data_IF_740438808176
#
_entry.id   IF_740438808176
#
_cell.length_a   1.000
_cell.length_b   1.000
_cell.length_c   1.000
_cell.angle_alpha   90.00
_cell.angle_beta   90.00
_cell.angle_gamma   90.00
#
_symmetry.space_group_name_H-M   'P 1'
#
loop_
_entity.id
_entity.type
_entity.pdbx_description
1 polymer ?
#
# COMPACT_ATOMS: atom_id res chain seq x y z
N UNK A 1 -6.01 6.95 -2.60
CA UNK A 1 -7.12 7.05 -3.81
C UNK A 1 -6.17 6.35 -4.72
N UNK A 2 -5.02 5.95 -4.79
CA UNK A 2 -4.73 5.17 -5.93
C UNK A 2 -4.88 4.05 -5.87
N UNK A 3 -4.94 3.33 -5.13
CA UNK A 3 -5.16 1.82 -4.49
C UNK A 3 -6.69 1.16 -5.51
N UNK A 4 -7.13 1.31 -4.98
CA UNK A 4 -8.59 0.66 -5.97
C UNK A 4 -8.38 1.23 -7.43
N UNK A 5 -7.66 1.38 -8.37
CA UNK A 5 -7.38 1.78 -9.66
C UNK A 5 -6.52 0.51 -10.10
N UNK A 6 -5.54 0.40 -9.17
CA UNK A 6 -4.52 -1.00 -9.51
C UNK A 6 -5.89 -1.97 -9.17
N UNK A 7 -6.94 -2.29 -7.98
CA UNK A 7 -7.67 -3.47 -7.63
C UNK A 7 -8.90 -3.55 -9.21
N UNK A 8 -8.60 -2.34 -9.82
CA UNK A 8 -9.80 -2.29 -11.13
C UNK A 8 -8.67 -3.24 -12.29
N UNK A 9 -7.55 -2.65 -12.86
CA UNK A 9 -6.65 -3.35 -13.40
C UNK A 9 -6.54 -5.26 -12.89
N UNK A 10 -6.31 -5.20 -11.95
CA UNK A 10 -6.22 -6.61 -11.81
C UNK A 10 -7.52 -7.12 -12.15
N UNK A 11 -8.63 -6.96 -11.43
CA UNK A 11 -10.16 -7.57 -11.87
C UNK A 11 -10.28 -7.78 -13.40
N UNK A 12 -9.58 -6.36 -14.04
CA UNK A 12 -10.05 -6.58 -15.85
C UNK A 12 -9.21 -7.94 -16.21
N UNK A 13 -7.90 -7.80 -15.91
CA UNK A 13 -7.19 -8.77 -16.32
C UNK A 13 -7.80 -10.21 -15.55
N UNK A 14 -8.43 -10.48 -14.27
CA UNK A 14 -8.88 -11.23 -13.95
C UNK A 14 -9.79 -11.99 -15.04
N UNK A 15 -10.66 -11.17 -15.11
CA UNK A 15 -11.79 -11.40 -16.48
C UNK A 15 -11.18 -12.14 -17.28
N UNK A 16 -10.01 -11.29 -17.75
CA UNK A 16 -9.37 -12.01 -19.32
C UNK A 16 -8.60 -13.42 -19.25
N UNK A 17 -8.77 -13.94 -17.99
CA UNK A 17 -8.01 -14.88 -17.27
C UNK A 17 -9.23 -15.72 -18.08
N UNK A 18 -10.36 -15.41 -17.98
CA UNK A 18 -11.46 -17.14 -18.08
C UNK A 18 -11.41 -17.15 -19.50
N UNK A 19 -10.55 -16.70 -20.38
CA UNK A 19 -10.43 -16.64 -21.87
C UNK A 19 -9.68 -17.89 -22.22
N UNK A 20 -10.26 -18.33 -23.51
CA UNK A 20 -9.73 -19.60 -23.94
C UNK A 20 -8.16 -19.88 -24.49
N UNK A 21 -7.61 -18.18 -24.52
CA UNK A 21 -6.12 -17.94 -24.62
C UNK A 21 -6.42 -16.86 -24.25
N UNK A 22 -5.07 -16.82 -23.51
CA UNK A 22 -4.62 -15.39 -22.91
C UNK A 22 -4.36 -13.89 -23.38
N UNK A 23 -5.38 -13.24 -23.68
CA UNK A 23 -5.04 -12.09 -24.42
C UNK A 23 -3.62 -11.38 -24.67
N UNK A 24 -2.46 -11.45 -23.71
CA UNK A 24 -1.38 -11.46 -23.47
C UNK A 24 -0.18 -12.32 -23.63
N UNK A 25 -0.66 -13.30 -24.24
CA UNK A 25 0.28 -14.60 -24.49
C UNK A 25 0.94 -14.44 -26.22
N UNK A 26 -0.34 -13.70 -26.94
CA UNK A 26 0.19 -13.72 -28.46
C UNK A 26 0.09 -12.14 -29.10
N UNK A 27 0.95 -12.06 -30.37
CA UNK A 27 0.98 -11.02 -30.68
C UNK A 27 -0.37 -10.99 -31.78
N UNK A 28 -1.40 -11.63 -32.17
CA UNK A 28 -2.15 -12.04 -32.89
C UNK A 28 -3.54 -11.24 -32.95
N UNK A 29 -3.62 -9.72 -32.02
CA UNK A 29 -4.65 -8.96 -31.70
C UNK A 29 -4.39 -7.73 -32.53
N UNK A 30 -5.71 -6.95 -32.57
CA UNK A 30 -5.81 -5.59 -33.22
C UNK A 30 -5.34 -4.22 -32.68
N UNK A 31 -4.65 -4.85 -31.55
CA UNK A 31 -4.07 -3.71 -30.74
C UNK A 31 -2.34 -3.84 -30.99
N UNK A 32 -1.88 -4.80 -31.60
CA UNK A 32 -0.77 -4.95 -31.71
C UNK A 32 0.09 -4.23 -33.15
N UNK A 33 1.58 -4.44 -32.80
CA UNK A 33 2.21 -3.38 -33.75
C UNK A 33 3.10 -4.49 -34.55
N UNK A 34 3.46 -4.07 -35.23
CA UNK A 34 4.37 -4.89 -36.48
C UNK A 34 6.06 -5.33 -35.68
N UNK A 35 6.27 -4.72 -34.62
CA UNK A 35 6.87 -4.75 -33.50
C UNK A 35 7.15 -5.75 -32.44
N UNK A 36 5.64 -6.11 -32.87
CA UNK A 36 5.35 -6.90 -31.47
C UNK A 36 5.85 -8.64 -31.86
N UNK A 37 6.32 -9.22 -30.33
CA UNK A 37 7.35 -10.41 -30.23
C UNK A 37 6.55 -11.32 -29.54
N UNK A 38 6.03 -12.51 -29.86
CA UNK A 38 5.90 -13.60 -29.13
C UNK A 38 6.73 -14.70 -28.88
N UNK A 39 6.87 -14.51 -27.36
CA UNK A 39 7.52 -15.26 -26.82
C UNK A 39 7.31 -16.65 -26.62
N UNK A 40 6.11 -17.22 -26.60
CA UNK A 40 5.65 -18.23 -26.55
C UNK A 40 5.80 -19.34 -27.66
N UNK A 41 5.88 -18.89 -29.27
CA UNK A 41 5.71 -19.55 -30.11
C UNK A 41 7.25 -19.27 -30.56
N UNK A 42 8.18 -20.45 -30.02
CA UNK A 42 9.50 -21.42 -30.52
C UNK A 42 9.69 -21.89 -31.67
N UNK A 43 9.44 -20.58 -32.97
CA UNK A 43 10.09 -21.09 -33.83
C UNK A 43 11.99 -21.30 -34.21
N UNK A 44 11.99 -22.20 -33.56
CA UNK A 44 13.61 -22.25 -33.66
C UNK A 44 14.59 -22.19 -35.27
N UNK A 45 13.92 -21.51 -36.34
CA UNK A 45 14.38 -20.76 -37.50
C UNK A 45 14.59 -19.43 -37.65
N UNK A 46 13.66 -18.66 -36.47
CA UNK A 46 14.24 -17.15 -36.62
C UNK A 46 15.63 -16.82 -35.83
N UNK A 47 16.65 -16.27 -36.43
CA UNK A 47 17.88 -15.77 -36.05
C UNK A 47 17.49 -14.35 -35.42
N UNK A 48 17.08 -14.89 -33.60
CA UNK A 48 16.92 -13.48 -33.15
C UNK A 48 17.58 -12.54 -33.48
N UNK A 49 18.11 -11.44 -34.31
CA UNK A 49 18.98 -10.45 -34.00
C UNK A 49 18.13 -9.40 -33.32
N UNK A 50 18.59 -8.97 -32.40
CA UNK A 50 17.65 -7.90 -31.36
C UNK A 50 17.84 -7.04 -32.16
N UNK A 51 16.51 -7.01 -32.50
CA UNK A 51 15.89 -5.56 -32.97
C UNK A 51 15.46 -4.40 -31.58
N UNK A 52 16.68 -3.80 -31.40
CA UNK A 52 16.09 -2.80 -30.29
C UNK A 52 15.12 -1.84 -29.67
N UNK A 53 13.93 -2.17 -30.69
CA UNK A 53 12.49 -1.80 -30.56
C UNK A 53 11.32 -2.86 -30.80
N UNK A 54 11.98 -4.28 -30.21
CA UNK A 54 11.15 -4.99 -30.01
C UNK A 54 9.98 -5.12 -28.58
N UNK A 55 8.88 -5.00 -28.82
CA UNK A 55 7.91 -5.33 -27.57
C UNK A 55 7.40 -6.04 -27.36
N UNK A 56 6.81 -6.70 -26.23
CA UNK A 56 5.97 -8.02 -25.76
C UNK A 56 5.02 -8.02 -25.94
N UNK A 57 3.96 -9.14 -26.06
CA UNK A 57 2.39 -9.03 -26.42
C UNK A 57 1.66 -8.76 -24.84
N UNK A 58 2.71 -9.22 -23.84
CA UNK A 58 2.25 -8.53 -22.14
C UNK A 58 2.58 -6.60 -22.43
N UNK A 59 3.25 -6.41 -22.81
CA UNK A 59 2.93 -4.76 -22.59
C UNK A 59 2.30 -3.86 -23.66
N UNK A 60 2.25 -4.57 -24.87
CA UNK A 60 1.17 -4.13 -25.80
C UNK A 60 0.05 -3.82 -25.33
N UNK A 61 -0.35 -5.29 -24.60
CA UNK A 61 -1.45 -5.38 -24.40
C UNK A 61 -2.00 -4.46 -22.92
N UNK A 62 -0.87 -4.39 -21.82
CA UNK A 62 -0.80 -2.98 -20.64
C UNK A 62 -1.04 -1.46 -21.44
N UNK A 63 0.13 -1.44 -22.26
CA UNK A 63 -0.09 -0.04 -22.57
C UNK A 63 -0.81 0.34 -24.27
N UNK A 64 -1.47 -0.61 -24.56
CA UNK A 64 -2.62 -0.01 -25.82
C UNK A 64 -3.71 -0.74 -25.49
N UNK A 65 -3.87 -1.62 -25.04
CA UNK A 65 -5.21 -2.10 -24.72
C UNK A 65 -5.89 -2.13 -23.10
N UNK A 66 -4.95 -2.33 -21.97
CA UNK A 66 -5.61 -1.67 -20.93
C UNK A 66 -5.91 -0.56 -20.37
N UNK A 67 -4.52 0.27 -21.00
CA UNK A 67 -4.44 1.75 -20.61
C UNK A 67 -5.11 2.87 -21.82
N UNK A 68 -4.67 1.66 -22.72
CA UNK A 68 -4.22 3.09 -24.39
C UNK A 68 -3.64 4.26 -24.09
N UNK A 69 -2.26 3.98 -23.69
CA UNK A 69 -1.70 5.67 -23.65
C UNK A 69 -1.44 6.37 -24.44
N UNK A 70 -1.90 7.59 -23.60
CA UNK A 70 -1.68 8.73 -24.64
C UNK A 70 -0.65 9.35 -24.61
N UNK A 71 -0.11 10.32 -25.59
CA UNK A 71 1.10 10.78 -25.81
C UNK A 71 1.51 11.77 -23.98
N UNK A 72 0.94 12.00 -23.25
CA UNK A 72 1.20 12.71 -21.97
C UNK A 72 0.36 13.09 -21.26
N UNK A 73 0.42 13.77 -20.16
CA UNK A 73 -0.37 14.10 -19.01
C UNK A 73 -1.31 15.35 -19.72
N UNK A 74 -1.15 16.11 -20.57
CA UNK A 74 -1.44 17.04 -21.36
C UNK A 74 -2.96 16.68 -22.17
N UNK A 75 -2.65 15.02 -22.55
CA UNK A 75 -3.70 14.53 -23.43
C UNK A 75 -4.40 13.11 -22.74
N UNK A 76 -5.72 13.77 -21.90
CA UNK A 76 -5.69 13.04 -20.74
C UNK A 76 -7.00 11.90 -21.83
N UNK A 77 -7.66 12.01 -23.07
CA UNK A 77 -8.03 11.65 -23.60
C UNK A 77 -9.55 10.81 -23.32
N UNK A 78 -9.91 9.53 -23.79
CA UNK A 78 -11.14 9.09 -23.39
C UNK A 78 -10.92 8.18 -22.22
N UNK A 79 -11.99 7.79 -21.37
CA UNK A 79 -12.23 6.87 -20.32
C UNK A 79 -12.45 5.84 -21.04
N UNK A 80 -11.33 4.93 -20.45
CA UNK A 80 -11.62 3.31 -20.64
C UNK A 80 -12.78 2.73 -19.98
N UNK A 81 -13.75 2.58 -20.77
CA UNK A 81 -14.91 1.94 -20.36
C UNK A 81 -14.88 0.94 -19.46
N UNK A 82 -13.99 -0.62 -19.99
CA UNK A 82 -14.06 -1.51 -19.22
C UNK A 82 -13.15 -1.28 -17.97
N UNK A 83 -12.42 -0.48 -17.82
CA UNK A 83 -11.73 -0.09 -16.67
C UNK A 83 -12.54 0.35 -15.41
N UNK A 84 -13.35 1.34 -16.29
CA UNK A 84 -14.60 1.98 -15.45
C UNK A 84 -15.91 0.93 -14.68
N UNK A 85 -15.90 -0.06 -14.94
CA UNK A 85 -17.14 -1.30 -15.22
C UNK A 85 -16.03 -2.01 -13.85
N UNK A 86 -14.74 -2.44 -14.24
CA UNK A 86 -14.23 -2.66 -13.06
C UNK A 86 -14.25 -1.85 -11.79
N UNK A 87 -14.15 -0.71 -12.09
CA UNK A 87 -13.58 0.47 -10.87
C UNK A 87 -15.01 0.60 -9.91
N UNK A 88 -16.30 0.50 -10.66
CA UNK A 88 -17.45 0.58 -10.24
C UNK A 88 -17.53 -0.42 -9.38
N UNK A 89 -17.15 -1.95 -9.97
CA UNK A 89 -17.29 -3.29 -8.68
C UNK A 89 -16.39 -3.10 -8.09
N UNK A 90 -15.08 -2.34 -8.01
CA UNK A 90 -13.89 -2.24 -6.74
C UNK A 90 -15.36 -1.48 -5.54
N UNK A 91 -15.16 -0.59 -6.27
CA UNK A 91 -15.88 0.26 -4.65
C UNK A 91 -17.47 -0.27 -4.20
N UNK A 92 -17.90 -1.11 -5.07
CA UNK A 92 -19.31 -1.96 -4.79
C UNK A 92 -18.73 -3.05 -3.57
N UNK A 93 -18.00 -3.33 -3.80
CA UNK A 93 -17.05 -4.59 -3.38
C UNK A 93 -16.75 -3.96 -1.92
N UNK A 94 -15.70 -2.58 -1.94
CA UNK A 94 -15.27 -1.72 -1.07
C UNK A 94 -16.18 -1.81 -0.31
N UNK A 95 -17.63 -0.97 -0.41
CA UNK A 95 -18.47 -0.55 0.55
C UNK A 95 -18.98 -1.79 1.19
N UNK A 96 -19.37 -2.58 0.32
CA UNK A 96 -20.06 -3.71 1.26
C UNK A 96 -19.12 -4.35 2.56
N UNK A 97 -17.80 -4.47 2.12
CA UNK A 97 -16.93 -5.18 3.04
C UNK A 97 -17.23 -4.04 4.21
N UNK A 98 -16.54 -2.77 3.87
CA UNK A 98 -16.76 -1.89 5.17
C UNK A 98 -18.05 -1.25 5.88
N UNK A 99 -19.31 -1.02 5.42
CA UNK A 99 -20.28 -0.54 5.59
C UNK A 99 -20.64 -0.82 7.05
N UNK A 100 -19.95 -1.60 7.66
CA UNK A 100 -20.63 -2.11 9.37
C UNK A 100 -19.27 -2.02 10.19
N UNK A 101 -18.11 -1.27 9.41
CA UNK A 101 -16.74 -1.21 10.05
C UNK A 101 -16.07 -2.54 10.71
N UNK A 102 -15.50 -2.47 11.25
CA UNK A 102 -14.93 -3.36 11.93
C UNK A 102 -15.34 -4.73 12.41
N UNK A 103 -16.80 -5.05 12.45
CA UNK A 103 -17.37 -6.15 12.42
C UNK A 103 -17.68 -6.72 11.49
N UNK A 104 -17.77 -5.96 10.16
CA UNK A 104 -18.07 -6.76 9.15
C UNK A 104 -16.55 -6.54 8.61
N UNK A 105 -15.79 -5.84 8.46
CA UNK A 105 -14.84 -5.85 8.02
C UNK A 105 -13.77 -6.98 8.53
N UNK A 106 -13.95 -7.22 9.98
CA UNK A 106 -13.08 -8.44 10.75
C UNK A 106 -13.82 -9.72 10.29
N UNK A 107 -15.02 -10.15 9.73
CA UNK A 107 -15.37 -11.26 8.85
C UNK A 107 -14.74 -11.45 8.00
N UNK A 108 -14.77 -10.58 6.63
CA UNK A 108 -14.87 -10.46 5.40
C UNK A 108 -12.88 -10.95 5.55
N UNK A 109 -11.79 -10.18 6.38
CA UNK A 109 -10.87 -10.30 6.42
C UNK A 109 -9.94 -12.10 6.73
N UNK A 110 -11.07 -12.72 7.77
CA UNK A 110 -11.13 -14.42 7.34
C UNK A 110 -10.54 -15.05 6.63
N UNK A 111 -11.18 -14.35 5.21
CA UNK A 111 -11.23 -15.09 3.62
C UNK A 111 -9.97 -13.90 2.76
N UNK A 112 -10.20 -13.33 2.93
CA UNK A 112 -9.11 -12.29 2.19
C UNK A 112 -7.49 -11.60 2.62
N UNK A 113 -7.26 -11.85 3.69
CA UNK A 113 -6.09 -11.92 4.26
C UNK A 113 -5.50 -13.08 4.34
N UNK A 114 -6.01 -14.43 4.19
CA UNK A 114 -5.75 -15.76 5.21
C UNK A 114 -5.54 -16.91 3.48
N UNK A 115 -6.28 -16.17 2.76
CA UNK A 115 -6.21 -16.30 1.20
C UNK A 115 -4.79 -16.84 0.53
N UNK A 116 -4.41 -15.49 0.48
CA UNK A 116 -3.22 -14.89 0.10
C UNK A 116 -2.18 -15.76 0.27
N UNK A 117 -2.06 -16.37 1.58
CA UNK A 117 -0.74 -17.43 2.00
C UNK A 117 -1.01 -18.89 1.23
N UNK A 118 -2.63 -19.00 0.98
CA UNK A 118 -2.70 -20.22 0.86
C UNK A 118 -1.69 -20.14 -0.84
N UNK A 119 -2.63 -18.96 -1.76
CA UNK A 119 -2.19 -18.80 -2.96
C UNK A 119 -1.11 -18.31 -3.09
N UNK A 120 0.15 -17.41 -2.13
CA UNK A 120 1.23 -18.02 -2.50
C UNK A 120 2.41 -19.04 -2.01
N UNK A 121 1.60 -20.00 -1.27
CA UNK A 121 2.37 -21.63 -1.29
C UNK A 121 2.41 -21.89 -2.53
N UNK A 122 0.92 -21.65 -3.38
CA UNK A 122 1.05 -22.95 -4.25
C UNK A 122 1.86 -21.89 -5.53
N UNK A 123 2.07 -20.62 -5.46
CA UNK A 123 3.11 -20.05 -6.51
C UNK A 123 4.25 -19.73 -5.98
N UNK A 124 4.87 -20.30 -5.08
CA UNK A 124 5.62 -20.75 -4.71
C UNK A 124 6.51 -21.96 -4.59
N UNK A 125 5.38 -23.21 -4.41
CA UNK A 125 5.66 -24.31 -5.10
C UNK A 125 5.97 -24.48 -6.43
N UNK A 126 5.07 -23.60 -7.43
CA UNK A 126 5.10 -23.85 -8.78
C UNK A 126 6.46 -22.79 -9.34
N UNK A 127 6.81 -21.75 -8.76
CA UNK A 127 7.92 -21.01 -9.32
C UNK A 127 8.75 -21.92 -8.98
N UNK A 128 9.26 -22.82 -7.76
CA UNK A 128 10.37 -23.57 -7.87
C UNK A 128 10.88 -24.63 -8.37
N UNK A 129 9.47 -25.01 -8.97
CA UNK A 129 9.30 -26.42 -9.88
C UNK A 129 9.52 -26.09 -11.16
N UNK A 130 9.97 -24.58 -11.54
CA UNK A 130 10.15 -24.08 -12.89
C UNK A 130 11.57 -24.20 -13.36
N UNK A 131 11.89 -25.06 -15.22
CA UNK A 131 13.47 -24.33 -15.05
C UNK A 131 13.81 -22.94 -15.03
N UNK A 132 14.84 -22.77 -14.62
CA UNK A 132 15.31 -21.67 -14.41
C UNK A 132 15.56 -20.70 -13.29
N UNK A 133 14.31 -21.99 -12.41
CA UNK A 133 14.00 -20.45 -11.09
C UNK A 133 15.30 -20.47 -10.06
N UNK A 134 16.52 -21.42 -10.28
CA UNK A 134 17.93 -21.68 -9.30
C UNK A 134 18.28 -20.15 -9.55
N UNK A 135 18.62 -19.69 -10.90
CA UNK A 135 19.09 -18.40 -11.15
C UNK A 135 18.48 -17.53 -10.82
N UNK A 136 16.81 -17.34 -10.75
CA UNK A 136 16.12 -16.74 -10.20
C UNK A 136 16.43 -16.24 -8.81
N UNK A 137 16.35 -16.60 -8.12
CA UNK A 137 16.46 -17.30 -6.41
C UNK A 137 17.90 -16.88 -6.22
N UNK A 138 18.98 -17.29 -7.16
CA UNK A 138 20.74 -16.74 -6.75
C UNK A 138 20.56 -15.29 -7.04
N UNK A 139 19.88 -14.75 -8.18
CA UNK A 139 19.27 -13.43 -7.93
C UNK A 139 18.98 -12.36 -6.59
N UNK A 140 17.92 -13.15 -6.59
CA UNK A 140 17.25 -12.34 -5.03
C UNK A 140 18.23 -12.51 -3.84
N UNK A 141 19.08 -13.50 -3.67
CA UNK A 141 19.88 -14.02 -2.36
C UNK A 141 20.92 -13.50 -2.28
N UNK A 142 21.65 -13.88 -3.92
CA UNK A 142 23.17 -13.19 -3.90
C UNK A 142 23.36 -11.99 -3.26
N UNK A 143 24.10 -12.10 -2.35
CA UNK A 143 25.06 -10.48 -1.44
C UNK A 143 26.22 -10.09 -1.91
N UNK A 144 25.55 -8.40 -2.66
CA UNK A 144 26.66 -7.50 -2.75
C UNK A 144 26.64 -6.61 -1.83
N UNK A 145 28.25 -6.99 -0.85
CA UNK A 145 28.58 -6.39 -0.14
C UNK A 145 29.09 -4.68 -0.32
N UNK A 146 29.54 -4.58 -1.46
CA UNK A 146 29.56 -3.05 -1.84
C UNK A 146 28.86 -1.98 -1.61
N UNK A 147 27.60 -2.48 -1.97
CA UNK A 147 26.11 -1.79 -2.29
C UNK A 147 25.68 -1.54 -1.19
N UNK A 148 26.38 -2.05 0.60
CA UNK A 148 25.87 -1.51 2.14
C UNK A 148 27.12 -0.06 2.25
N UNK A 149 27.97 -0.32 1.76
CA UNK A 149 28.29 1.23 1.40
C UNK A 149 27.78 2.53 1.04
N UNK A 150 26.49 2.08 -0.06
CA UNK A 150 26.17 3.01 -0.70
C UNK A 150 24.99 3.56 0.37
N UNK A 151 24.58 4.84 0.70
CA UNK A 151 24.08 5.54 1.84
C UNK A 151 22.14 4.87 1.29
N UNK A 152 22.42 5.01 -0.22
CA UNK A 152 20.81 4.91 -0.69
C UNK A 152 20.09 3.70 -0.33
N UNK A 153 21.24 2.83 -0.10
CA UNK A 153 20.56 1.20 -0.20
C UNK A 153 19.73 1.17 1.56
N UNK A 154 20.41 2.01 2.23
CA UNK A 154 20.34 1.95 3.71
C UNK A 154 18.45 2.67 3.42
N UNK A 155 18.68 3.89 3.12
CA UNK A 155 17.11 4.57 2.66
C UNK A 155 16.42 4.26 2.00
N UNK A 156 16.61 3.31 1.28
CA UNK A 156 15.36 2.69 0.17
C UNK A 156 15.14 1.20 1.47
N UNK A 157 15.78 0.73 2.27
CA UNK A 157 15.36 -0.44 3.48
C UNK A 157 14.53 0.35 4.28
N UNK A 158 14.86 1.44 4.78
CA UNK A 158 14.16 2.37 6.03
C UNK A 158 12.86 3.08 5.19
N UNK A 159 12.40 3.15 3.86
CA UNK A 159 11.72 3.57 3.68
C UNK A 159 10.63 2.43 3.12
N UNK A 160 11.38 1.44 2.75
CA UNK A 160 10.56 -0.02 2.71
C UNK A 160 9.80 0.00 3.70
N UNK A 161 10.31 -0.09 4.56
CA UNK A 161 9.82 -0.67 6.24
C UNK A 161 8.52 0.50 6.58
N UNK A 162 8.73 1.80 6.49
CA UNK A 162 7.58 2.23 7.62
C UNK A 162 5.99 2.47 5.72
N UNK A 163 6.57 1.98 4.80
CA UNK A 163 5.64 1.99 3.76
C UNK A 163 5.24 0.84 4.29
N UNK A 164 6.09 -0.23 4.04
CA UNK A 164 5.12 -1.53 4.16
C UNK A 164 4.41 -1.75 5.73
N UNK A 165 4.79 -1.40 6.96
CA UNK A 165 3.91 -1.19 7.89
C UNK A 165 2.84 -0.16 8.26
N UNK A 166 2.86 0.73 7.09
CA UNK A 166 1.89 1.47 6.86
C UNK A 166 2.03 2.73 8.35
N UNK A 167 3.29 2.96 8.72
CA UNK A 167 3.26 3.58 9.79
C UNK A 167 3.29 5.48 10.04
N UNK A 168 2.83 6.01 10.55
CA UNK A 168 2.37 7.63 10.14
C UNK A 168 1.12 7.88 9.51
N UNK A 169 0.65 7.07 9.10
CA UNK A 169 -0.84 6.99 8.35
C UNK A 169 -1.90 7.08 9.13
N UNK A 170 -1.64 6.63 10.16
CA UNK A 170 -2.61 6.26 11.66
C UNK A 170 -3.31 4.75 11.38
N UNK A 171 -3.26 3.98 10.35
CA UNK A 171 -3.70 2.44 9.89
C UNK A 171 -3.93 1.98 11.97
N UNK A 172 -2.49 1.79 12.29
CA UNK A 172 -2.11 1.45 13.36
C UNK A 172 -3.06 1.66 14.73
N UNK A 173 -3.06 2.59 14.94
CA UNK A 173 -3.60 3.75 15.93
C UNK A 173 -4.94 3.24 15.64
N UNK A 174 -5.76 3.27 14.61
CA UNK A 174 -7.01 2.77 14.40
C UNK A 174 -7.67 1.68 14.76
N UNK A 175 -6.46 0.66 14.28
CA UNK A 175 -7.14 -0.29 14.64
C UNK A 175 -6.96 -0.91 16.10
N UNK A 176 -6.01 -0.65 16.46
CA UNK A 176 -5.69 -0.99 17.99
C UNK A 176 -6.58 -0.20 18.83
N UNK A 177 -7.21 1.17 18.57
CA UNK A 177 -8.29 1.35 19.18
C UNK A 177 -9.49 0.64 19.11
N UNK A 178 -9.43 0.03 18.72
CA UNK A 178 -10.89 -1.45 18.53
C UNK A 178 -10.64 -2.63 19.79
N UNK A 179 -9.21 -2.66 19.90
CA UNK A 179 -8.47 -3.44 20.81
C UNK A 179 -9.45 -3.75 22.35
N UNK A 180 -9.12 -4.91 22.86
CA UNK A 180 -9.92 -4.56 24.71
C UNK A 180 -8.20 -3.95 24.87
N UNK A 181 -8.72 -3.47 26.34
CA UNK A 181 -8.14 -2.60 27.09
C UNK A 181 -6.67 -3.14 27.19
N UNK A 182 -6.91 -4.42 28.36
CA UNK A 182 -6.17 -5.46 28.64
C UNK A 182 -5.55 -6.17 27.42
N UNK A 183 -5.82 -6.30 26.18
CA UNK A 183 -5.04 -6.65 25.21
C UNK A 183 -3.67 -6.66 25.13
N UNK A 184 -2.60 -8.39 24.56
CA UNK A 184 -1.22 -7.99 25.21
C UNK A 184 -1.10 -7.29 23.76
N UNK A 185 -0.86 -5.86 23.25
CA UNK A 185 -0.35 -5.53 21.87
C UNK A 185 0.73 -5.69 21.77
N UNK A 186 1.70 -5.60 22.97
CA UNK A 186 3.44 -6.11 23.16
C UNK A 186 3.69 -7.25 22.01
N UNK A 187 3.14 -8.38 22.34
CA UNK A 187 3.15 -9.29 21.43
C UNK A 187 2.83 -9.95 20.08
N UNK A 188 1.57 -8.51 19.81
CA UNK A 188 0.80 -8.95 19.05
C UNK A 188 1.40 -7.93 17.59
N UNK A 189 2.21 -6.78 18.27
CA UNK A 189 2.82 -5.88 17.59
C UNK A 189 4.17 -6.57 17.08
N UNK A 190 5.23 -7.83 18.13
CA UNK A 190 5.83 -8.40 17.73
C UNK A 190 5.91 -9.42 16.45
N UNK A 191 4.68 -10.17 16.45
CA UNK A 191 3.94 -11.14 15.63
C UNK A 191 3.61 -10.36 14.32
N UNK A 192 3.25 -8.97 14.41
CA UNK A 192 2.98 -8.27 13.53
C UNK A 192 4.14 -8.27 12.42
N UNK A 193 5.49 -7.86 13.08
CA UNK A 193 6.46 -7.03 12.64
C UNK A 193 7.14 -8.18 11.88
N UNK A 194 6.99 -10.18 12.40
CA UNK A 194 7.33 -10.72 12.45
C UNK A 194 6.60 -11.14 10.97
N UNK A 195 5.40 -11.44 10.75
CA UNK A 195 4.53 -11.89 9.96
C UNK A 195 5.05 -10.96 8.60
N UNK A 196 5.00 -9.66 8.71
CA UNK A 196 5.15 -9.00 7.77
C UNK A 196 6.26 -9.06 6.82
N UNK A 197 7.58 -9.15 7.72
CA UNK A 197 8.60 -9.72 7.28
C UNK A 197 9.05 -10.90 6.32
N UNK A 198 8.29 -11.89 7.34
CA UNK A 198 8.51 -13.22 6.73
C UNK A 198 7.73 -13.58 5.23
N UNK A 199 6.42 -12.40 5.26
CA UNK A 199 5.60 -13.10 4.20
C UNK A 199 6.12 -12.26 2.51
N UNK A 200 6.92 -11.00 3.32
CA UNK A 200 7.98 -10.18 2.11
C UNK A 200 8.99 -10.77 1.47
N UNK A 201 9.65 -11.87 2.68
CA UNK A 201 10.66 -12.63 1.90
C UNK A 201 10.35 -13.50 1.01
N UNK A 202 9.08 -14.49 0.99
CA UNK A 202 8.75 -15.49 0.89
C UNK A 202 7.55 -15.14 -0.48
N UNK A 203 7.67 -13.99 -0.96
CA UNK A 203 6.77 -13.26 -1.79
C UNK A 203 8.14 -12.92 -2.59
N UNK A 204 9.55 -12.78 -2.18
CA UNK A 204 10.54 -12.41 -2.71
C UNK A 204 10.96 -13.78 -3.44
N UNK A 205 11.09 -14.95 -2.87
CA UNK A 205 11.18 -16.29 -3.71
C UNK A 205 10.46 -16.39 -4.86
N UNK A 206 8.83 -16.26 -4.80
CA UNK A 206 7.65 -16.81 -5.20
C UNK A 206 8.26 -16.24 -6.03
N UNK A 207 7.74 -14.40 -6.56
CA UNK A 207 8.33 -13.55 -7.79
C UNK A 207 9.70 -13.81 -8.38
N UNK A 208 10.85 -13.97 -7.51
CA UNK A 208 12.11 -14.23 -8.50
C UNK A 208 12.58 -15.81 -8.77
N UNK A 209 11.53 -17.02 -8.37
CA UNK A 209 11.63 -18.11 -8.87
C UNK A 209 11.01 -18.09 -10.30
N UNK A 210 10.06 -17.31 -10.76
CA UNK A 210 9.15 -16.66 -11.73
C UNK A 210 9.56 -16.02 -13.04
N UNK A 211 10.98 -15.34 -12.55
CA UNK A 211 11.56 -14.64 -13.24
C UNK A 211 12.67 -15.15 -13.87
N UNK A 212 13.48 -15.96 -12.78
CA UNK A 212 14.11 -16.55 -13.28
C UNK A 212 13.77 -17.45 -14.32
N UNK A 213 12.79 -18.12 -14.06
CA UNK A 213 12.33 -19.12 -15.21
C UNK A 213 11.55 -17.84 -16.66
N UNK A 214 11.62 -17.13 -16.58
CA UNK A 214 11.13 -15.93 -17.72
C UNK A 214 12.08 -16.03 -18.58
N UNK A 215 13.46 -15.40 -17.68
CA UNK A 215 14.47 -15.41 -18.21
C UNK A 215 15.57 -16.49 -19.19
N UNK A 216 15.29 -17.34 -18.40
CA UNK A 216 15.87 -18.72 -18.88
C UNK A 216 15.11 -18.96 -20.38
N UNK A 217 13.75 -18.81 -20.40
CA UNK A 217 13.14 -19.28 -21.48
C UNK A 217 13.20 -17.84 -22.77
N UNK A 218 13.71 -17.18 -22.45
CA UNK A 218 13.90 -15.61 -22.81
C UNK A 218 15.84 -16.15 -23.32
N UNK A 219 16.24 -16.51 -22.64
CA UNK A 219 17.81 -16.03 -23.29
C UNK A 219 18.29 -14.98 -22.37
N UNK A 220 17.66 -14.58 -21.46
CA UNK A 220 18.46 -12.92 -20.95
C UNK A 220 18.76 -12.72 -19.86
N UNK A 221 19.04 -11.75 -19.46
CA UNK A 221 19.91 -11.63 -17.89
C UNK A 221 18.55 -11.20 -16.96
N UNK A 222 18.14 -11.77 -16.18
CA UNK A 222 17.17 -10.94 -15.06
C UNK A 222 16.90 -9.67 -15.08
N UNK A 223 17.75 -9.51 -14.92
CA UNK A 223 18.06 -7.55 -14.85
C UNK A 223 17.30 -7.26 -15.53
N UNK A 224 17.11 -7.27 -16.46
CA UNK A 224 15.99 -6.84 -18.01
C UNK A 224 14.63 -7.36 -17.87
N UNK A 225 14.39 -8.45 -17.57
CA UNK A 225 12.34 -8.93 -17.36
C UNK A 225 12.37 -8.43 -15.59
N UNK A 226 12.92 -7.83 -14.72
CA UNK A 226 12.65 -7.29 -13.25
C UNK A 226 12.23 -5.81 -13.81
N UNK A 227 11.18 -5.61 -14.07
CA UNK A 227 10.54 -4.77 -14.09
C UNK A 227 9.67 -4.26 -12.36
N UNK A 228 9.82 -2.82 -12.35
CA UNK A 228 9.35 -2.23 -10.79
C UNK A 228 7.61 -1.41 -10.87
N UNK A 229 7.13 -1.47 -9.76
CA UNK A 229 5.65 -0.57 -9.88
C UNK A 229 5.23 -1.80 -10.47
N UNK A 230 3.57 -1.21 -11.19
CA UNK A 230 2.60 -2.26 -12.03
C UNK A 230 3.16 -3.09 -12.94
N UNK A 231 4.74 -2.40 -13.64
CA UNK A 231 4.83 -3.23 -14.79
C UNK A 231 5.07 -4.73 -13.76
N UNK A 232 5.85 -4.68 -13.10
CA UNK A 232 6.27 -6.37 -12.71
C UNK A 232 4.57 -7.14 -12.53
N UNK A 233 3.64 -6.78 -11.97
CA UNK A 233 2.43 -7.08 -12.07
C UNK A 233 1.55 -7.45 -13.87
N UNK A 234 1.54 -6.75 -13.94
CA UNK A 234 0.78 -6.46 -15.32
C UNK A 234 1.31 -6.54 -16.43
N UNK A 235 2.89 -6.47 -17.00
CA UNK A 235 3.45 -7.28 -17.66
C UNK A 235 4.11 -8.01 -17.55
N UNK A 236 5.31 -7.95 -16.52
CA UNK A 236 6.17 -9.02 -16.71
C UNK A 236 5.67 -10.40 -15.48
N UNK A 237 4.77 -10.38 -15.05
CA UNK A 237 4.18 -11.71 -14.06
C UNK A 237 3.19 -12.56 -15.44
N UNK A 238 2.44 -11.89 -16.02
CA UNK A 238 1.57 -12.56 -17.38
C UNK A 238 1.92 -12.86 -18.12
N UNK A 239 3.41 -12.15 -18.55
CA UNK A 239 4.43 -12.68 -19.47
C UNK A 239 4.81 -13.93 -19.01
N UNK A 240 5.46 -13.98 -17.67
CA UNK A 240 5.65 -15.12 -17.35
C UNK A 240 4.80 -16.30 -17.08
N UNK A 241 3.56 -16.03 -16.60
CA UNK A 241 2.40 -17.17 -16.77
C UNK A 241 2.05 -17.53 -17.95
N UNK A 242 1.99 -16.90 -19.32
CA UNK A 242 1.78 -17.34 -20.45
C UNK A 242 2.66 -18.23 -20.74
N UNK A 243 3.88 -18.23 -20.89
CA UNK A 243 4.62 -19.44 -20.72
C UNK A 243 4.73 -20.35 -19.95
N UNK A 244 3.85 -20.96 -19.10
CA UNK A 244 3.71 -21.88 -18.45
C UNK A 244 2.27 -22.62 -18.74
N UNK A 245 2.71 -24.26 -18.76
CA UNK A 245 0.91 -25.02 -19.00
C UNK A 245 0.26 -24.55 -18.03
N UNK A 246 -0.92 -24.67 -18.67
CA UNK A 246 -2.52 -24.44 -17.83
C UNK A 246 -2.34 -22.76 -17.14
N UNK A 247 -1.82 -21.41 -18.02
CA UNK A 247 -1.36 -20.07 -17.90
C UNK A 247 -2.43 -20.22 -17.15
N UNK A 248 -3.75 -19.91 -17.68
CA UNK A 248 -5.13 -19.57 -17.08
C UNK A 248 -5.03 -19.78 -15.29
N UNK A 249 -4.71 -21.15 -15.12
CA UNK A 249 -4.88 -21.32 -13.85
C UNK A 249 -4.21 -20.25 -12.49
N UNK A 250 -2.89 -20.68 -13.29
CA UNK A 250 -1.78 -19.15 -12.41
C UNK A 250 -1.90 -17.81 -12.29
N UNK A 251 -2.56 -17.74 -13.57
CA UNK A 251 -3.26 -16.32 -14.01
C UNK A 251 -4.73 -15.58 -12.69
N UNK A 252 -5.41 -16.60 -12.85
CA UNK A 252 -6.56 -16.51 -11.99
C UNK A 252 -5.91 -16.40 -10.64
N UNK A 253 -5.49 -17.56 -10.16
CA UNK A 253 -4.66 -17.34 -8.42
C UNK A 253 -3.86 -15.99 -8.42
N UNK A 254 -2.72 -15.55 -9.41
CA UNK A 254 -2.34 -14.31 -9.13
C UNK A 254 -3.38 -13.31 -8.95
N UNK A 255 -4.19 -13.04 -10.10
CA UNK A 255 -4.90 -11.73 -9.67
C UNK A 255 -5.82 -11.71 -8.77
N UNK A 256 -6.48 -13.13 -8.42
CA UNK A 256 -7.52 -13.47 -7.30
C UNK A 256 -6.27 -12.91 -5.92
N UNK A 257 -5.05 -13.10 -5.65
CA UNK A 257 -4.46 -13.28 -4.65
C UNK A 257 -4.16 -11.57 -4.71
N UNK A 258 -3.78 -10.69 -5.83
CA UNK A 258 -3.48 -9.17 -6.32
C UNK A 258 -4.42 -8.83 -5.49
N UNK A 259 -5.93 -8.98 -5.71
CA UNK A 259 -7.24 -7.98 -5.63
C UNK A 259 -7.19 -8.39 -4.06
N UNK A 260 -6.97 -9.29 -3.42
CA UNK A 260 -7.37 -9.85 -2.36
C UNK A 260 -6.22 -8.83 -1.16
N UNK A 261 -5.20 -8.79 -1.86
CA UNK A 261 -3.97 -8.32 -0.95
C UNK A 261 -4.74 -6.75 -1.09
N UNK A 262 -4.55 -6.15 -2.42
CA UNK A 262 -4.93 -4.53 -2.14
C UNK A 262 -6.42 -4.21 -1.77
N UNK A 263 -7.44 -4.90 -1.48
CA UNK A 263 -8.85 -5.23 -1.17
C UNK A 263 -8.47 -4.86 0.50
N UNK A 264 -7.51 -5.45 1.12
CA UNK A 264 -6.95 -5.65 3.08
C UNK A 264 -6.67 -4.48 3.19
N UNK A 265 -5.84 -3.71 2.24
CA UNK A 265 -4.88 -2.60 2.82
C UNK A 265 -5.90 -1.03 2.65
N UNK A 266 -6.82 -1.33 1.15
CA UNK A 266 -8.02 -0.45 1.18
C UNK A 266 -8.67 -0.18 2.25
N UNK A 267 -9.27 -1.41 2.68
CA UNK A 267 -10.02 -1.67 3.94
C UNK A 267 -9.54 -0.98 4.99
N UNK A 268 -8.80 -0.85 5.29
CA UNK A 268 -7.70 -0.47 6.75
C UNK A 268 -7.54 1.55 6.08
N UNK A 269 -7.29 1.49 5.07
CA UNK A 269 -7.25 3.30 4.91
C UNK A 269 -8.81 3.43 4.77
N UNK A 270 -9.85 3.09 4.23
CA UNK A 270 -10.96 3.95 4.41
C UNK A 270 -11.57 3.52 6.09
N UNK A 271 -10.74 2.92 7.06
CA UNK A 271 -11.52 2.49 8.43
C UNK A 271 -10.45 3.66 9.11
N UNK A 272 -9.40 4.06 8.73
CA UNK A 272 -8.58 5.12 9.23
C UNK A 272 -9.56 6.66 9.00
N UNK A 273 -10.11 6.90 7.99
CA UNK A 273 -11.14 7.97 7.69
C UNK A 273 -11.96 8.50 8.60
N UNK A 274 -12.82 6.87 8.24
CA UNK A 274 -14.45 6.85 8.63
C UNK A 274 -14.34 7.26 10.22
N UNK A 275 -13.03 6.15 10.89
CA UNK A 275 -13.10 6.31 12.54
C UNK A 275 -12.47 7.67 13.20
N UNK A 276 -11.27 8.35 12.56
CA UNK A 276 -11.20 9.80 12.39
C UNK A 276 -12.40 10.60 12.53
N UNK A 277 -13.34 10.81 11.58
CA UNK A 277 -14.30 11.35 11.37
C UNK A 277 -15.55 11.15 12.29
N UNK A 278 -15.48 10.16 12.94
CA UNK A 278 -16.47 9.76 14.09
C UNK A 278 -16.47 9.81 15.00
N UNK A 279 -15.07 9.59 15.83
CA UNK A 279 -14.16 10.22 17.01
C UNK A 279 -13.80 11.84 16.76
N UNK A 280 -13.80 12.65 15.79
CA UNK A 280 -13.97 14.26 15.55
C UNK A 280 -15.58 14.63 15.77
N UNK A 281 -16.53 13.54 15.34
CA UNK A 281 -17.93 14.29 15.54
C UNK A 281 -18.75 13.47 16.29
N UNK A 282 -18.66 12.45 17.38
CA UNK A 282 -19.21 11.65 18.21
C UNK A 282 -20.55 11.90 17.79
N UNK A 283 -21.33 13.25 18.71
CA UNK A 283 -23.09 13.37 18.55
C UNK A 283 -23.77 13.21 17.24
N UNK A 284 -23.30 13.38 16.17
CA UNK A 284 -24.02 13.55 15.27
C UNK A 284 -23.24 11.99 14.24
N UNK A 285 -22.25 11.52 13.92
CA UNK A 285 -21.48 10.48 13.37
C UNK A 285 -22.40 8.95 13.95
N UNK A 286 -23.05 8.95 15.38
CA UNK A 286 -22.77 7.65 16.17
C UNK A 286 -24.10 7.35 16.33
N UNK A 287 -24.77 8.12 15.49
CA UNK A 287 -26.31 7.99 15.15
C UNK A 287 -26.52 6.72 14.14
N UNK A 288 -27.99 6.03 14.31
CA UNK A 288 -27.65 4.86 13.47
C UNK A 288 -28.18 5.52 12.02
N UNK A 289 -27.12 4.68 11.17
CA UNK A 289 -27.48 4.87 9.92
C UNK A 289 -25.98 5.87 9.15
N UNK A 290 -25.84 7.20 9.76
CA UNK A 290 -24.92 7.78 9.35
C UNK A 290 -23.51 7.85 9.39
N UNK A 291 -22.92 6.80 9.78
CA UNK A 291 -21.95 6.05 9.32
C UNK A 291 -21.86 5.34 8.02
N UNK A 292 -22.90 4.96 7.66
CA UNK A 292 -22.88 4.16 6.57
C UNK A 292 -23.48 5.11 5.00
N UNK A 293 -24.12 6.15 5.62
CA UNK A 293 -24.39 6.68 4.69
C UNK A 293 -22.77 8.07 4.40
N UNK A 294 -22.20 8.42 5.47
CA UNK A 294 -21.07 8.98 5.06
C UNK A 294 -20.17 8.26 4.37
N UNK A 295 -19.94 6.93 4.70
CA UNK A 295 -18.54 5.68 3.85
C UNK A 295 -19.42 6.06 2.89
N UNK A 296 -20.47 5.62 2.03
CA UNK A 296 -21.51 6.02 0.92
C UNK A 296 -21.14 7.42 0.33
N UNK A 297 -21.58 7.92 0.66
CA UNK A 297 -20.97 9.38 0.03
C UNK A 297 -19.25 9.50 0.26
N UNK A 298 -18.57 9.55 0.90
CA UNK A 298 -17.06 9.11 0.82
C UNK A 298 -16.26 8.32 -0.40
N UNK A 299 -17.15 7.44 -0.54
CA UNK A 299 -16.70 6.25 -1.66
C UNK A 299 -17.02 6.79 -3.08
N UNK A 300 -18.92 8.05 -2.97
CA UNK A 300 -18.69 8.33 -4.67
C UNK A 300 -17.23 9.57 -4.70
N UNK A 301 -17.52 10.24 -3.94
CA UNK A 301 -16.13 11.34 -3.79
C UNK A 301 -15.07 11.05 -4.47
N UNK A 302 -14.59 9.76 -3.60
CA UNK A 302 -13.13 8.88 -4.38
C UNK A 302 -13.52 8.73 -5.73
N UNK A 303 -14.71 7.60 -5.35
CA UNK A 303 -15.01 7.04 -7.36
C UNK A 303 -14.70 8.37 -8.53
N UNK A 304 -15.56 9.53 -7.98
CA UNK A 304 -15.18 10.64 -8.98
C UNK A 304 -14.10 11.20 -9.35
N UNK A 305 -13.26 11.00 -8.48
CA UNK A 305 -11.83 11.89 -7.81
C UNK A 305 -11.13 10.70 -9.29
N UNK A 306 -10.95 9.58 -8.91
CA UNK A 306 -10.52 8.43 -9.94
C UNK A 306 -10.92 8.33 -11.25
N UNK A 307 -11.77 8.70 -11.61
CA UNK A 307 -12.19 9.50 -13.07
C UNK A 307 -10.95 9.69 -14.18
N UNK A 308 -10.62 10.12 -13.76
CA UNK A 308 -9.12 11.11 -14.21
C UNK A 308 -8.27 10.03 -14.81
N UNK A 309 -8.05 8.90 -13.56
CA UNK A 309 -6.63 8.02 -13.65
C UNK A 309 -6.70 6.52 -14.65
N UNK A 310 -8.38 6.59 -14.91
CA UNK A 310 -8.50 5.48 -15.53
C UNK A 310 -8.98 5.84 -16.94
N UNK A 311 -8.61 7.05 -17.56
CA UNK A 311 -8.26 7.96 -19.00
C UNK A 311 -7.18 7.24 -20.16
N UNK A 312 -7.01 7.14 -21.21
CA UNK A 312 -5.98 7.04 -21.76
C UNK A 312 -4.72 7.42 -20.99
N UNK A 313 -4.68 9.25 -20.70
CA UNK A 313 -3.47 9.86 -20.06
C UNK A 313 -3.95 9.74 -18.37
N UNK A 314 -4.51 8.58 -18.11
CA UNK A 314 -4.87 8.25 -16.67
C UNK A 314 -3.39 7.38 -16.10
N UNK A 315 -2.68 6.95 -16.38
CA UNK A 315 -1.56 6.54 -16.18
C UNK A 315 -0.47 7.39 -15.74
N UNK A 316 -0.12 8.69 -16.48
CA UNK A 316 0.68 9.93 -16.23
C UNK A 316 0.09 10.58 -14.88
N UNK A 317 -1.20 10.68 -14.51
CA UNK A 317 -1.54 11.24 -13.34
C UNK A 317 -1.60 10.05 -12.26
N UNK A 318 -2.02 8.91 -12.26
CA UNK A 318 -1.67 7.82 -11.50
C UNK A 318 -0.15 7.87 -10.89
N UNK A 319 1.01 8.10 -11.94
CA UNK A 319 2.23 8.17 -11.09
C UNK A 319 2.13 9.25 -11.00
N UNK A 320 1.84 10.43 -10.96
CA UNK A 320 1.90 11.52 -10.52
C UNK A 320 1.53 11.85 -8.99
N UNK A 321 0.01 10.96 -8.83
CA UNK A 321 -0.20 10.78 -6.98
C UNK A 321 0.55 10.11 -6.53
N UNK A 322 1.04 9.19 -7.33
CA UNK A 322 1.81 7.54 -6.50
C UNK A 322 3.01 8.52 -5.98
N UNK A 323 3.43 8.91 -6.45
CA UNK A 323 5.24 9.74 -6.94
C UNK A 323 5.25 11.22 -5.43
N UNK A 324 4.44 11.73 -5.97
CA UNK A 324 4.27 12.83 -4.66
C UNK A 324 3.04 12.80 -3.47
N UNK A 325 2.04 12.50 -3.85
CA UNK A 325 0.95 12.26 -2.79
C UNK A 325 1.24 11.04 -1.66
N UNK A 326 1.83 10.09 -2.47
CA UNK A 326 2.21 8.86 -1.51
C UNK A 326 3.39 8.18 -0.94
N UNK A 327 4.66 10.22 -1.61
CA UNK A 327 5.56 10.28 -1.31
C UNK A 327 6.42 10.01 0.19
N UNK A 328 7.60 9.19 -0.11
CA UNK A 328 8.03 8.31 1.38
C UNK A 328 8.38 9.79 2.31
N UNK A 329 8.69 10.80 2.00
CA UNK A 329 9.21 12.05 2.15
C UNK A 329 7.91 12.42 3.33
N UNK A 330 6.25 12.06 2.69
CA UNK A 330 5.71 12.82 3.22
C UNK A 330 5.34 12.17 4.89
N UNK A 331 4.94 10.77 4.34
CA UNK A 331 5.31 9.63 5.76
C UNK A 331 6.35 9.94 6.64
N UNK A 332 7.85 9.76 6.38
CA UNK A 332 8.78 10.14 6.86
C UNK A 332 8.60 11.34 7.43
N UNK A 333 8.23 12.48 7.60
CA UNK A 333 7.71 13.93 7.92
C UNK A 333 6.80 13.31 8.92
N UNK A 334 5.95 13.19 8.99
CA UNK A 334 5.02 12.80 10.23
C UNK A 334 5.59 11.86 11.32
N UNK A 335 6.34 10.40 10.83
CA UNK A 335 6.95 9.86 11.58
C UNK A 335 7.66 10.86 12.12
N UNK A 336 8.81 11.46 12.47
CA UNK A 336 9.36 12.15 12.57
C UNK A 336 8.90 13.21 14.34
N UNK A 337 7.68 13.66 13.45
CA UNK A 337 6.37 15.26 14.78
C UNK A 337 6.12 13.64 15.82
N UNK A 338 5.55 12.51 15.16
CA UNK A 338 4.72 11.82 16.19
C UNK A 338 5.92 10.67 17.18
N UNK A 339 7.08 10.32 16.32
CA UNK A 339 8.19 10.17 17.32
C UNK A 339 8.29 11.29 18.33
N UNK A 340 8.40 12.32 18.06
CA UNK A 340 8.88 13.52 19.18
C UNK A 340 7.85 13.71 20.08
N UNK A 341 6.75 13.83 19.50
CA UNK A 341 5.33 14.15 20.42
C UNK A 341 5.16 12.77 21.22
N UNK A 342 5.53 11.57 21.12
CA UNK A 342 5.36 10.69 21.80
C UNK A 342 6.68 10.42 23.23
N UNK A 343 7.61 10.52 22.44
CA UNK A 343 8.86 10.07 22.95
C UNK A 343 9.32 11.12 24.07
N UNK A 344 9.31 12.54 23.47
CA UNK A 344 9.84 13.80 24.44
C UNK A 344 8.10 14.35 24.87
N UNK A 345 7.44 14.60 24.21
CA UNK A 345 6.66 15.98 24.91
C UNK A 345 5.11 15.01 25.37
N UNK A 346 4.70 13.70 25.07
CA UNK A 346 4.20 13.13 26.05
C UNK A 346 4.96 12.22 26.73
N UNK A 347 6.31 11.83 26.71
CA UNK A 347 6.81 11.52 28.11
C UNK A 347 7.47 9.88 28.13
N UNK A 348 8.64 9.03 27.43
CA UNK A 348 8.77 7.81 27.22
C UNK A 348 8.02 7.01 28.41
N UNK A 349 8.59 7.49 29.64
CA UNK A 349 8.48 6.91 30.71
C UNK A 349 6.79 6.56 31.24
N UNK A 350 6.17 7.43 31.03
CA UNK A 350 4.37 7.30 30.95
C UNK A 350 4.25 6.10 29.90
N UNK A 351 4.88 6.00 28.58
CA UNK A 351 3.81 5.31 27.53
C UNK A 351 5.14 4.14 28.47
N UNK A 352 5.71 3.79 28.75
CA UNK A 352 5.71 2.66 30.12
C UNK A 352 5.10 2.26 30.75
N UNK A 353 4.23 3.01 31.93
CA UNK A 353 3.57 2.82 32.46
C UNK A 353 1.98 2.49 31.92
N UNK A 354 1.79 2.96 30.84
CA UNK A 354 0.49 2.80 30.51
C UNK A 354 0.69 1.32 29.57
N UNK A 355 1.87 0.80 28.85
CA UNK A 355 2.02 -0.21 28.04
C UNK A 355 1.89 -1.25 29.68
N UNK A 356 2.43 -1.55 31.13
CA UNK A 356 2.72 -2.06 32.11
C UNK A 356 1.12 -2.30 32.38
N UNK A 357 0.33 -1.04 32.29
CA UNK A 357 -1.08 -0.94 32.60
C UNK A 357 -1.92 -1.57 32.13
N UNK A 358 -1.83 -1.53 30.60
CA UNK A 358 -2.81 -2.15 29.83
C UNK A 358 -1.89 -3.80 29.55
N UNK A 359 -1.32 -4.06 29.70
CA UNK A 359 -0.67 -5.69 29.02
C UNK A 359 0.10 -6.32 30.25
N UNK A 360 0.45 -5.57 31.28
CA UNK A 360 0.65 -6.02 32.91
C UNK A 360 2.19 -6.43 32.73
N UNK A 361 2.65 -6.12 31.28
CA UNK A 361 4.58 -6.44 31.23
C UNK A 361 5.11 -5.53 31.00
N UNK A 362 6.28 -5.08 31.32
CA UNK A 362 6.76 -4.50 31.43
C UNK A 362 7.93 -4.27 30.22
N UNK A 363 8.05 -3.45 29.27
CA UNK A 363 8.60 -3.17 28.10
C UNK A 363 9.57 -3.09 27.76
N UNK A 364 10.69 -3.82 27.10
CA UNK A 364 12.29 -3.73 27.11
C UNK A 364 12.70 -2.23 26.91
N UNK A 365 13.46 -2.32 27.83
CA UNK A 365 14.37 -0.83 27.64
C UNK A 365 14.74 -0.52 26.43
N UNK A 366 15.24 -1.16 25.53
CA UNK A 366 15.71 -0.97 24.05
C UNK A 366 14.55 -0.39 23.47
N UNK A 367 13.20 -0.07 23.72
CA UNK A 367 12.15 0.06 23.09
C UNK A 367 12.43 1.60 23.23
N UNK A 368 12.35 2.34 24.93
CA UNK A 368 12.70 3.71 25.22
C UNK A 368 13.72 4.40 24.43
N UNK A 369 14.90 3.77 24.31
CA UNK A 369 16.03 4.40 23.22
C UNK A 369 15.25 4.42 21.67
N UNK A 370 14.98 3.56 21.74
CA UNK A 370 13.77 3.60 20.13
C UNK A 370 12.96 4.91 19.81
N UNK A 371 12.41 5.55 20.67
CA UNK A 371 11.02 6.03 20.51
C UNK A 371 12.07 7.79 21.12
N UNK A 372 12.78 7.29 22.22
CA UNK A 372 13.46 8.87 22.24
C UNK A 372 14.93 9.44 21.07
N UNK A 373 15.24 8.52 20.56
CA UNK A 373 16.59 8.52 19.91
C UNK A 373 16.59 7.69 18.07
N UNK A 374 16.31 6.40 18.44
CA UNK A 374 16.40 6.18 16.84
C UNK A 374 15.62 5.89 16.20
N UNK A 375 14.36 6.00 16.26
CA UNK A 375 12.95 6.89 15.25
C UNK A 375 13.23 7.88 14.82
N UNK A 376 13.39 8.81 16.00
CA UNK A 376 13.56 9.98 15.20
C UNK A 376 14.72 10.43 14.70
N UNK A 377 15.55 9.84 14.65
CA UNK A 377 17.10 10.10 14.54
C UNK A 377 17.29 9.55 12.48
N UNK A 378 16.23 8.08 12.40
CA UNK A 378 16.69 7.54 11.17
C UNK A 378 15.34 7.88 10.48
N UNK A 379 14.03 8.72 10.92
CA UNK A 379 13.34 8.85 10.09
C UNK A 379 13.67 10.94 9.58
N UNK A 380 14.42 10.96 10.54
CA UNK A 380 14.95 12.59 10.08
C UNK A 380 16.31 12.54 8.68
N UNK A 381 17.13 11.96 9.23
CA UNK A 381 17.78 10.94 8.35
C UNK A 381 17.03 11.02 6.93
N UNK A 382 16.23 9.74 6.70
CA UNK A 382 15.72 9.10 5.97
C UNK A 382 15.14 10.62 5.22
N UNK A 383 14.01 11.34 5.99
CA UNK A 383 13.60 12.21 5.42
C UNK A 383 14.46 13.55 4.80
N UNK A 384 15.57 14.05 5.37
CA UNK A 384 16.16 14.90 4.74
C UNK A 384 17.31 14.14 3.67
N UNK A 385 17.31 13.10 3.46
CA UNK A 385 18.54 12.83 2.23
C UNK A 385 17.16 12.32 1.40
N UNK A 386 15.62 11.98 1.15
CA UNK A 386 14.71 11.44 0.43
C UNK A 386 14.63 13.53 -0.53
N UNK A 387 14.89 14.48 0.26
CA UNK A 387 14.87 16.02 0.04
C UNK A 387 16.20 16.21 -1.22
N UNK A 388 17.37 15.51 -0.77
CA UNK A 388 18.59 15.71 -1.25
C UNK A 388 19.20 14.82 -2.29
N UNK A 389 18.86 14.31 -1.88
CA UNK A 389 18.33 12.56 -3.38
C UNK A 389 16.84 12.78 -4.32
N UNK A 390 16.20 13.94 -4.25
CA UNK A 390 15.02 14.47 -5.31
C UNK A 390 15.24 13.79 -6.33
N UNK A 391 14.79 13.22 -7.20
CA UNK A 391 14.48 12.96 -8.84
C UNK A 391 13.42 13.56 -9.53
N UNK A 392 13.16 14.15 -10.50
CA UNK A 392 11.96 14.85 -11.02
C UNK A 392 11.36 13.82 -11.86
N UNK A 393 10.12 13.59 -11.25
CA UNK A 393 9.50 12.54 -12.21
C UNK A 393 9.56 12.59 -13.41
N UNK A 394 9.28 11.34 -14.08
CA UNK A 394 9.59 10.90 -15.50
C UNK A 394 8.95 9.72 -15.82
N UNK A 395 8.09 9.23 -16.80
CA UNK A 395 7.44 8.11 -17.73
C UNK A 395 8.26 7.37 -18.14
N UNK A 396 8.84 6.27 -18.09
CA UNK A 396 9.45 5.32 -18.97
C UNK A 396 10.79 5.96 -19.55
N UNK A 397 11.46 6.75 -19.06
CA UNK A 397 12.73 8.06 -19.36
C UNK A 397 12.15 8.62 -20.49
N UNK A 398 11.59 8.32 -21.36
CA UNK A 398 11.06 9.03 -22.61
C UNK A 398 10.10 10.83 -22.83
N UNK A 399 9.31 10.40 -21.26
CA UNK A 399 8.45 11.54 -21.17
C UNK A 399 8.66 12.21 -19.99
N UNK A 400 8.92 13.54 -19.61
CA UNK A 400 8.80 14.22 -18.86
C UNK A 400 7.76 15.38 -18.82
N UNK A 401 7.66 15.23 -17.60
CA UNK A 401 6.22 16.18 -16.87
C UNK A 401 6.28 18.03 -16.99
N UNK A 402 5.50 18.15 -17.58
CA UNK A 402 5.48 19.91 -17.92
C UNK A 402 5.37 19.96 -15.96
N UNK A 403 6.26 21.77 -16.52
CA UNK A 403 6.17 22.30 -15.68
C UNK A 403 4.76 22.39 -14.10
N UNK A 404 3.97 22.97 -14.81
CA UNK A 404 2.80 22.62 -14.11
C UNK A 404 2.40 21.20 -13.23
N UNK A 405 2.81 20.14 -13.31
CA UNK A 405 2.82 18.91 -13.27
C UNK A 405 3.59 18.59 -11.87
N UNK A 406 4.85 19.30 -12.05
CA UNK A 406 5.77 19.54 -11.21
C UNK A 406 4.98 20.52 -9.89
N UNK A 407 4.56 21.44 -10.29
CA UNK A 407 4.07 22.64 -8.84
C UNK A 407 2.54 21.85 -8.64
N UNK A 408 1.62 20.86 -9.22
CA UNK A 408 0.50 20.15 -8.50
C UNK A 408 0.95 19.21 -7.98
N UNK A 409 2.49 18.32 -8.07
CA UNK A 409 2.85 17.54 -7.33
C UNK A 409 3.54 17.92 -6.18
N UNK A 410 4.16 18.34 -5.97
CA UNK A 410 4.55 18.98 -4.83
C UNK A 410 3.84 19.91 -3.87
N UNK A 411 2.75 20.53 -4.58
CA UNK A 411 1.37 21.32 -3.67
C UNK A 411 0.47 19.83 -3.17
N UNK A 412 0.55 19.11 -3.64
CA UNK A 412 0.25 17.35 -3.41
C UNK A 412 0.98 17.11 -1.97
N UNK A 413 2.06 16.54 -2.14
CA UNK A 413 2.83 16.31 -0.86
C UNK A 413 3.24 17.61 0.03
N UNK A 414 2.90 18.91 0.23
CA UNK A 414 3.22 20.10 0.73
C UNK A 414 1.88 20.01 1.87
N UNK A 415 0.60 19.41 1.07
CA UNK A 415 -0.48 19.81 1.85
C UNK A 415 -0.93 18.80 3.21
N UNK A 416 -0.18 17.38 3.07
CA UNK A 416 -0.48 16.64 3.86
C UNK A 416 1.09 17.17 5.49
N UNK A 417 1.98 17.46 5.10
CA UNK A 417 3.25 18.31 5.68
C UNK A 417 3.07 19.59 6.46
N UNK A 418 2.29 20.64 5.79
CA UNK A 418 2.27 21.96 5.82
C UNK A 418 1.28 21.86 7.06
N UNK A 419 0.12 20.98 7.23
CA UNK A 419 -0.85 21.04 8.14
C UNK A 419 -0.63 20.93 9.34
N UNK A 420 0.75 19.90 9.55
CA UNK A 420 1.02 20.16 11.27
C UNK A 420 1.82 21.17 11.85
N UNK A 421 2.68 21.77 11.39
CA UNK A 421 3.51 22.84 11.42
C UNK A 421 2.26 23.98 11.51
N UNK A 422 1.23 23.97 10.63
CA UNK A 422 -0.10 25.15 10.49
C UNK A 422 -0.88 24.97 11.25
N UNK A 423 -1.59 23.76 12.15
CA UNK A 423 -2.11 23.84 12.98
C UNK A 423 -1.28 23.92 14.42
N UNK A 424 -0.19 23.81 14.66
CA UNK A 424 0.36 24.02 15.73
C UNK A 424 0.56 25.25 15.94
N UNK A 425 0.76 26.25 14.69
CA UNK A 425 1.09 27.83 15.28
C UNK A 425 -0.53 28.71 14.84
N UNK A 426 -1.82 28.03 14.26
CA UNK A 426 -3.20 28.34 14.44
C UNK A 426 -3.40 27.99 15.78
N UNK A 427 -3.50 26.89 16.60
CA UNK A 427 -3.59 27.04 18.22
C UNK A 427 -2.58 28.11 19.01
N UNK A 428 -1.56 27.87 18.72
CA UNK A 428 -0.83 29.60 19.22
C UNK A 428 -0.99 30.61 19.00
N UNK A 429 -1.25 30.48 18.04
CA UNK A 429 -2.10 31.75 17.61
C UNK A 429 -3.74 32.82 18.65
N UNK A 430 -4.18 31.63 18.43
CA UNK A 430 -5.68 31.57 18.66
C UNK A 430 -5.67 31.55 20.34
N UNK A 431 -4.59 30.94 20.76
CA UNK A 431 -4.54 30.22 22.43
C UNK A 431 -4.76 31.98 23.05
N UNK A 432 -5.13 31.74 24.26
CA UNK A 432 -5.05 32.89 25.31
C UNK A 432 -3.88 32.75 26.37
N UNK A 433 -3.08 34.27 27.00
CA UNK A 433 -2.22 34.11 28.09
C UNK A 433 -0.93 34.38 26.87
N UNK A 434 0.10 34.14 27.63
CA UNK A 434 1.38 34.34 27.28
C UNK A 434 1.66 33.21 26.27
N UNK A 435 2.78 33.59 25.46
CA UNK A 435 3.30 32.42 24.18
C UNK A 435 3.71 31.07 25.28
N UNK A 436 4.52 31.36 26.42
CA UNK A 436 4.95 29.99 27.25
C UNK A 436 4.16 29.56 27.54
N UNK A 437 2.94 30.11 28.48
CA UNK A 437 1.66 29.38 28.89
C UNK A 437 0.89 28.94 27.96
N UNK A 438 0.73 28.99 26.45
CA UNK A 438 0.23 28.69 25.89
C UNK A 438 0.74 27.43 25.36
N UNK A 439 2.12 27.45 25.05
CA UNK A 439 2.51 26.78 24.29
C UNK A 439 2.92 25.56 25.57
N UNK A 440 3.03 26.08 26.63
CA UNK A 440 3.18 24.30 28.03
C UNK A 440 1.54 24.01 28.05
N UNK A 441 0.47 24.77 27.80
CA UNK A 441 -0.81 24.04 27.68
C UNK A 441 -1.23 23.28 26.80
N UNK A 442 -0.75 23.43 25.96
CA UNK A 442 -1.16 23.12 24.77
C UNK A 442 0.10 21.28 24.32
N UNK A 443 1.06 21.38 25.16
CA UNK A 443 1.75 20.37 25.48
C UNK A 443 1.26 19.18 26.79
N UNK A 444 0.35 19.74 27.20
CA UNK A 444 -0.21 19.18 28.65
C UNK A 444 -1.05 18.18 27.59
N UNK A 445 -1.04 16.70 28.43
CA UNK A 445 -2.06 15.86 27.94
C UNK A 445 -2.97 15.59 28.82
N UNK A 446 -4.78 16.01 28.32
CA UNK A 446 -5.40 15.94 29.26
C UNK A 446 -6.01 14.56 29.72
N UNK A 447 -5.46 14.64 30.92
CA UNK A 447 -5.57 13.50 31.89
C UNK A 447 -6.46 12.91 32.08
N UNK A 448 -7.47 14.29 32.33
CA UNK A 448 -9.06 14.26 32.91
C UNK A 448 -9.89 13.14 32.07
N UNK A 449 -9.72 13.76 30.69
CA UNK A 449 -10.65 12.58 29.54
C UNK A 449 -10.02 11.23 29.66
N UNK A 450 -8.43 11.60 30.14
CA UNK A 450 -8.11 9.78 29.87
C UNK A 450 -8.34 8.53 31.12
N UNK A 451 -9.06 9.59 32.48
CA UNK A 451 -9.64 9.09 33.84
C UNK A 451 -11.00 8.53 33.07
N UNK A 452 -11.25 9.58 32.60
CA UNK A 452 -13.40 9.47 32.09
C UNK A 452 -13.41 8.14 31.09
N UNK A 453 -12.23 7.71 30.37
CA UNK A 453 -12.46 7.07 29.37
C UNK A 453 -12.54 5.44 30.00
N UNK A 454 -10.97 5.64 30.92
CA UNK A 454 -11.15 4.63 31.83
C UNK A 454 -12.30 4.15 32.48
N UNK A 455 -13.17 4.92 33.08
CA UNK A 455 -14.12 4.36 33.92
C UNK A 455 -15.56 4.36 32.83
N UNK A 456 -15.62 4.90 31.97
CA UNK A 456 -16.68 4.32 30.98
C UNK A 456 -15.93 2.96 30.32
N UNK A 457 -15.02 2.80 30.17
CA UNK A 457 -14.67 1.26 29.45
C UNK A 457 -14.92 0.01 30.28
N UNK A 458 -14.21 0.67 31.66
CA UNK A 458 -14.65 -0.32 33.32
C UNK A 458 -15.92 -0.69 33.06
N UNK A 459 -17.31 -0.01 33.25
CA UNK A 459 -18.10 0.03 33.36
C UNK A 459 -18.94 -0.91 31.88
N UNK A 460 -18.37 -0.40 30.41
CA UNK A 460 -18.67 -1.36 29.56
C UNK A 460 -17.82 -3.25 29.68
N UNK A 461 -17.24 -3.03 30.18
CA UNK A 461 -17.03 -4.64 30.55
C UNK A 461 -17.75 -5.01 31.77
N UNK A 462 -17.96 -4.71 32.57
CA UNK A 462 -18.99 -4.75 33.57
C UNK A 462 -20.03 -4.97 33.00
N UNK A 463 -20.78 -4.24 31.92
CA UNK A 463 -22.04 -4.43 31.72
C UNK A 463 -21.81 -5.53 30.62
N UNK A 464 -20.93 -5.74 29.97
CA UNK A 464 -20.88 -7.27 28.76
C UNK A 464 -20.90 -8.63 29.69
N UNK A 465 -20.03 -8.16 30.84
CA UNK A 465 -19.97 -9.74 31.64
C UNK A 465 -21.38 -9.93 32.37
N UNK A 466 -22.15 -8.98 32.89
CA UNK A 466 -23.59 -8.93 33.34
C UNK A 466 -24.81 -9.18 32.19
N UNK A 467 -24.08 -9.21 30.90
CA UNK A 467 -25.10 -9.81 29.56
C UNK A 467 -24.73 -11.18 29.76
N UNK A 468 -23.59 -11.30 29.72
CA UNK A 468 -23.28 -12.85 29.59
C UNK A 468 -24.14 -13.98 30.62
N UNK A 469 -23.65 -13.35 31.53
CA UNK A 469 -24.95 -14.08 32.53
C UNK A 469 -26.59 -13.34 32.40
N UNK A 470 -27.00 -12.91 32.23
CA UNK A 470 -28.43 -12.64 32.33
C UNK A 470 -28.75 -13.36 30.76
N UNK A 471 -27.98 -14.59 29.78
CA UNK A 471 -28.65 -15.05 28.67
C UNK A 471 -28.27 -16.40 29.52
N UNK A 472 -29.52 -16.87 30.04
CA UNK A 472 -29.75 -18.63 29.85
C UNK A 472 -29.20 -19.26 28.60
N UNK A 473 -28.62 -20.17 28.54
CA UNK A 473 -28.51 -21.23 27.53
C UNK A 473 -29.51 -21.60 26.65
#
# INVERSE_FOLDING_TARGET
MTYIIILSWALLYLVFSFSSQLPWASCNNYWNTDDCVDFSSKNDTVHWTSQTNSTSAATEFWERRVLAISGGIEELGSIQWETLLCLIAMWVICYFCIWKGVRSTGKVVYFTATFPYVMLLILLIRGLSLPGASQGVMFYLLPEPSRLKDPQVWMEAGAQIFFSYSIGVGSLTVLGSYNKYNNNCYNDCLMLCLLNSVTSIVAGFAVFSVLGFMAHEQGVPIAEVAESGPGLAFIAYPQAVAMMPLPQLWSICFFVMLILLGLDTQFVAMEVVMTSVIDMFPKVMRRAGRREIFLFLFCIICFFSQLVMITEGGMFVFQLFDYYACNGACILFLCVFEALALGWVFGADRLYDIIKDMTGIRANFFFKICWLYLTPLVSLGSFICSLIEYQPLTFNRWYVYPSWAYVLGWALALSSILLVPGLALFKLGTGTGTLSQRFRHLCQPDLEKLENQRRETELQSIKEELLEHVTPN
#
